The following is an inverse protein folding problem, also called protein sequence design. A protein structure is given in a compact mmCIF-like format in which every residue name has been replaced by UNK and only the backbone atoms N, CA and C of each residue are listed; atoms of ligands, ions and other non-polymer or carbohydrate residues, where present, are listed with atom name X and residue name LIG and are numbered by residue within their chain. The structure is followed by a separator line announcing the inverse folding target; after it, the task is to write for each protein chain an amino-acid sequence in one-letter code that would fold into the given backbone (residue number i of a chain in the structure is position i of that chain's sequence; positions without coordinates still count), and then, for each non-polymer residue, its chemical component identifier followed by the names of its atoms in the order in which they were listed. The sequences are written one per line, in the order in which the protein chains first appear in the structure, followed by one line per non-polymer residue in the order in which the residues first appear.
data_IF_950447689885
#
_entry.id   IF_950447689885
#
_cell.length_a   1.000
_cell.length_b   1.000
_cell.length_c   1.000
_cell.angle_alpha   90.00
_cell.angle_beta   90.00
_cell.angle_gamma   90.00
#
_symmetry.space_group_name_H-M   'P 1'
#
loop_
_entity.id
_entity.type
_entity.pdbx_description
1 polymer ?
#
# COMPACT_ATOMS: atom_id res chain seq x y z
N UNK A 1 16.01 20.57 -10.07
CA UNK A 1 15.47 21.40 -9.13
C UNK A 1 16.82 21.95 -8.78
N UNK A 2 16.72 23.48 -9.00
CA UNK A 2 17.81 24.36 -8.29
C UNK A 2 17.22 25.09 -6.70
N UNK A 3 18.12 24.38 -6.08
CA UNK A 3 17.36 24.68 -4.44
C UNK A 3 16.95 25.64 -4.05
N UNK A 4 17.64 27.23 -4.72
CA UNK A 4 17.24 28.34 -3.95
C UNK A 4 16.81 28.97 -5.35
N UNK A 5 15.57 28.62 -5.77
CA UNK A 5 15.16 29.60 -6.46
C UNK A 5 14.20 30.89 -6.04
N UNK A 6 14.43 32.16 -5.85
CA UNK A 6 13.50 33.03 -5.42
C UNK A 6 12.41 33.63 -6.03
N UNK A 7 11.75 32.64 -7.29
CA UNK A 7 10.55 33.45 -8.25
C UNK A 7 9.17 33.41 -7.61
N UNK A 8 8.49 34.19 -7.54
CA UNK A 8 7.22 33.68 -7.10
C UNK A 8 6.35 34.54 -7.93
N UNK A 9 4.67 34.23 -7.47
CA UNK A 9 3.84 34.37 -8.15
C UNK A 9 2.42 34.94 -7.64
N UNK A 10 1.49 35.69 -7.64
CA UNK A 10 0.57 36.15 -7.69
C UNK A 10 -0.52 36.26 -8.44
N UNK A 11 -1.24 35.23 -7.65
CA UNK A 11 -2.70 34.75 -8.46
C UNK A 11 -3.82 35.98 -7.61
N UNK A 12 -4.92 36.45 -9.18
CA UNK A 12 -6.32 36.81 -8.39
C UNK A 12 -6.90 35.57 -8.69
N UNK A 13 -7.87 35.34 -8.10
CA UNK A 13 -9.07 34.40 -8.42
C UNK A 13 -10.81 35.35 -8.42
N UNK A 14 -11.09 35.26 -9.93
CA UNK A 14 -12.51 35.83 -10.07
C UNK A 14 -12.84 34.79 -10.94
N UNK A 15 -14.48 34.73 -10.60
CA UNK A 15 -15.39 33.99 -11.40
C UNK A 15 -14.82 32.32 -11.68
N UNK A 16 -14.41 32.14 -10.52
CA UNK A 16 -13.94 30.77 -10.28
C UNK A 16 -12.79 30.57 -10.97
N UNK A 17 -11.72 31.46 -11.54
CA UNK A 17 -10.52 31.27 -12.55
C UNK A 17 -9.75 31.87 -11.55
N UNK A 18 -8.40 31.21 -12.10
CA UNK A 18 -6.90 32.40 -11.25
C UNK A 18 -6.02 32.79 -12.59
N UNK A 19 -6.77 34.51 -12.19
CA UNK A 19 -5.69 35.23 -13.13
C UNK A 19 -4.37 35.54 -12.67
N UNK A 20 -2.98 35.43 -13.89
CA UNK A 20 -1.81 35.84 -13.28
C UNK A 20 -2.01 37.30 -13.45
N UNK A 21 -1.50 37.81 -12.08
CA UNK A 21 -1.46 39.37 -11.78
C UNK A 21 0.25 40.06 -11.98
N UNK A 22 1.18 38.86 -11.53
CA UNK A 22 2.83 39.45 -11.34
C UNK A 22 3.42 38.07 -10.99
N UNK A 23 4.77 37.77 -11.64
CA UNK A 23 5.59 36.88 -11.49
C UNK A 23 7.05 37.12 -11.62
N UNK A 24 7.81 36.98 -10.73
CA UNK A 24 9.05 37.37 -10.82
C UNK A 24 9.72 35.96 -10.90
N UNK A 25 10.78 36.53 -12.43
CA UNK A 25 11.27 35.62 -13.54
C UNK A 25 12.22 34.38 -12.72
N UNK A 26 11.89 33.56 -13.21
CA UNK A 26 12.87 32.32 -12.74
C UNK A 26 13.64 32.34 -13.87
N UNK A 27 15.53 32.24 -13.18
CA UNK A 27 16.61 32.04 -14.13
C UNK A 27 17.14 30.96 -14.75
N UNK A 28 16.02 30.01 -14.65
CA UNK A 28 16.08 28.40 -14.82
C UNK A 28 15.27 28.20 -15.93
N UNK A 29 14.85 27.38 -16.84
CA UNK A 29 14.15 26.46 -17.80
C UNK A 29 13.03 25.99 -17.18
N UNK A 30 11.57 26.02 -16.79
CA UNK A 30 11.17 24.84 -15.94
C UNK A 30 11.44 23.59 -16.80
N UNK A 31 12.01 23.09 -15.49
CA UNK A 31 11.89 21.59 -15.53
C UNK A 31 10.56 20.59 -15.72
N UNK A 32 10.24 20.30 -17.29
CA UNK A 32 8.89 19.38 -17.37
C UNK A 32 9.27 18.48 -16.29
N UNK A 33 8.60 18.17 -15.02
CA UNK A 33 8.35 16.93 -14.60
C UNK A 33 7.61 16.15 -15.62
N UNK A 34 8.73 14.96 -15.28
CA UNK A 34 8.03 13.75 -16.64
C UNK A 34 6.32 13.87 -16.60
N UNK A 35 5.71 14.72 -16.90
CA UNK A 35 3.95 13.89 -16.82
C UNK A 35 4.15 12.61 -17.77
N UNK A 36 4.13 11.59 -16.89
CA UNK A 36 3.47 10.39 -16.92
C UNK A 36 1.73 10.97 -17.15
N UNK A 37 1.64 10.94 -18.95
CA UNK A 37 0.09 11.42 -18.93
C UNK A 37 -0.87 10.94 -18.34
N UNK A 38 -1.17 11.51 -17.34
CA UNK A 38 -2.58 11.45 -16.10
C UNK A 38 -3.40 11.64 -17.53
N UNK A 39 -4.15 10.59 -18.10
CA UNK A 39 -5.21 11.00 -18.65
C UNK A 39 -6.20 10.71 -17.37
N UNK A 40 -7.51 11.42 -17.55
CA UNK A 40 -8.02 11.59 -16.06
C UNK A 40 -8.77 10.11 -15.86
N UNK A 41 -9.11 9.16 -16.33
CA UNK A 41 -9.17 7.80 -16.21
C UNK A 41 -8.61 7.07 -15.55
N UNK A 42 -6.92 7.02 -16.29
CA UNK A 42 -5.89 6.29 -15.44
C UNK A 42 -5.14 6.88 -14.44
N UNK A 43 -4.95 5.76 -13.37
CA UNK A 43 -4.41 6.21 -12.05
C UNK A 43 -2.86 6.68 -12.59
N UNK A 44 -2.40 7.32 -11.32
CA UNK A 44 -0.68 7.31 -11.50
C UNK A 44 -0.43 5.86 -10.80
N UNK A 45 0.98 5.70 -11.69
CA UNK A 45 1.46 4.73 -10.98
C UNK A 45 1.82 4.19 -9.51
N UNK A 46 1.85 5.82 -8.50
CA UNK A 46 1.67 5.69 -7.12
C UNK A 46 0.47 5.33 -6.55
N UNK A 47 -0.54 5.56 -7.13
CA UNK A 47 -2.26 5.36 -7.33
C UNK A 47 -2.31 3.99 -7.29
N UNK A 48 -1.98 3.56 -8.31
CA UNK A 48 -2.08 1.78 -8.44
C UNK A 48 -1.69 1.23 -7.74
N UNK A 49 -0.15 1.44 -7.53
CA UNK A 49 0.64 0.60 -6.16
C UNK A 49 -0.34 0.49 -4.61
N UNK A 50 -0.57 2.15 -4.24
CA UNK A 50 -1.16 2.10 -3.21
C UNK A 50 -2.48 0.52 -3.24
N UNK A 51 -3.41 0.49 -4.43
CA UNK A 51 -4.57 0.40 -4.34
C UNK A 51 -4.02 -1.44 -4.53
N UNK A 52 -3.35 -1.87 -5.04
CA UNK A 52 -2.86 -3.07 -4.81
C UNK A 52 -2.61 -3.43 -3.64
N UNK A 53 -1.52 -2.53 -2.72
CA UNK A 53 -1.48 -2.74 -1.00
C UNK A 53 -2.26 -3.23 -0.60
N UNK A 54 -3.82 -2.43 -0.70
CA UNK A 54 -4.86 -2.32 0.04
C UNK A 54 -5.26 -3.60 -0.25
N UNK A 55 -5.83 -4.14 -1.55
CA UNK A 55 -6.26 -5.37 -2.17
C UNK A 55 -5.72 -6.89 -1.36
N UNK A 56 -3.95 -6.44 -1.47
CA UNK A 56 -3.25 -7.74 -0.79
C UNK A 56 -4.18 -7.41 0.91
N UNK A 57 -4.00 -6.27 1.65
CA UNK A 57 -3.97 -6.31 2.92
C UNK A 57 -5.67 -6.94 3.66
N UNK A 58 -5.98 -6.37 2.42
CA UNK A 58 -7.95 -7.10 2.40
C UNK A 58 -8.05 -8.84 2.22
N UNK A 59 -7.11 -9.20 1.27
CA UNK A 59 -6.90 -10.46 0.79
C UNK A 59 -6.28 -11.38 1.89
N UNK A 60 -5.31 -10.85 2.35
CA UNK A 60 -4.83 -11.60 3.47
C UNK A 60 -4.97 -11.92 4.74
N UNK A 61 -5.72 -13.49 4.99
CA UNK A 61 -6.50 -13.37 6.21
C UNK A 61 -5.16 -13.25 7.35
N UNK A 62 -6.06 -13.19 8.66
CA UNK A 62 -5.31 -13.03 9.81
C UNK A 62 -4.18 -14.20 9.45
N UNK A 63 -3.18 -14.11 10.22
CA UNK A 63 -2.03 -14.99 10.01
C UNK A 63 -2.80 -16.18 11.23
N UNK A 64 -3.32 -17.17 11.43
CA UNK A 64 -3.61 -18.00 11.74
C UNK A 64 -2.60 -18.26 13.51
N UNK A 65 -2.79 -17.77 14.48
CA UNK A 65 -1.89 -17.09 15.39
C UNK A 65 -1.40 -18.66 16.45
N UNK A 66 -2.21 -19.63 15.88
CA UNK A 66 -1.87 -20.88 16.91
C UNK A 66 -2.73 -21.95 15.98
N UNK A 67 -2.05 -22.85 16.20
CA UNK A 67 -2.32 -24.62 15.75
C UNK A 67 -3.53 -24.50 16.35
N UNK A 68 -4.28 -24.15 17.63
CA UNK A 68 -5.29 -24.37 18.40
C UNK A 68 -6.57 -23.41 17.07
N UNK A 69 -6.14 -22.72 16.23
CA UNK A 69 -7.29 -22.03 15.43
C UNK A 69 -7.73 -22.87 14.20
N UNK A 70 -6.93 -23.89 14.12
CA UNK A 70 -6.72 -24.67 12.75
C UNK A 70 -8.36 -25.81 13.17
N UNK A 71 -9.68 -25.49 12.25
CA UNK A 71 -10.62 -26.97 12.76
C UNK A 71 -10.50 -27.62 11.57
N UNK A 72 -9.71 -28.36 12.45
CA UNK A 72 -9.66 -29.99 11.79
C UNK A 72 -11.01 -30.63 12.53
N UNK A 73 -11.34 -31.55 11.49
CA UNK A 73 -12.74 -31.94 11.63
C UNK A 73 -12.46 -33.62 12.34
N UNK A 74 -13.70 -33.96 13.25
CA UNK A 74 -13.43 -34.95 14.43
C UNK A 74 -13.37 -36.57 13.92
N UNK A 75 -13.35 -36.67 12.69
CA UNK A 75 -13.24 -37.83 11.72
C UNK A 75 -11.31 -38.04 11.69
N UNK A 76 -10.30 -36.83 11.32
CA UNK A 76 -9.08 -36.74 11.07
C UNK A 76 -8.31 -36.70 12.47
N UNK A 77 -9.04 -36.88 13.45
CA UNK A 77 -8.31 -36.21 14.95
C UNK A 77 -7.75 -38.16 15.03
N UNK A 78 -8.24 -39.09 14.63
CA UNK A 78 -8.15 -40.31 14.83
C UNK A 78 -6.60 -40.99 14.05
N UNK A 79 -5.95 -41.85 14.45
CA UNK A 79 -5.17 -42.48 13.47
C UNK A 79 -6.21 -43.93 13.15
N UNK A 80 -5.33 -44.86 11.94
CA UNK A 80 -5.90 -45.97 12.10
C UNK A 80 -5.84 -46.81 12.52
N UNK A 81 -5.11 -46.64 13.67
CA UNK A 81 -5.15 -47.64 15.45
C UNK A 81 -6.29 -46.59 16.33
N UNK A 82 -6.58 -45.51 16.07
CA UNK A 82 -7.59 -45.20 16.87
C UNK A 82 -6.83 -44.51 17.82
N UNK A 83 -5.59 -43.72 17.58
CA UNK A 83 -4.66 -43.49 18.56
C UNK A 83 -4.70 -41.67 18.37
N UNK A 84 -5.21 -40.68 19.32
CA UNK A 84 -5.19 -39.33 18.63
C UNK A 84 -3.81 -38.12 17.97
N UNK A 85 -3.75 -38.02 16.66
CA UNK A 85 -3.06 -37.61 15.43
C UNK A 85 -1.98 -35.95 16.18
N UNK A 86 -2.56 -35.26 16.98
CA UNK A 86 -1.95 -34.43 17.38
C UNK A 86 -2.16 -34.31 19.09
N UNK A 87 -0.49 -34.75 19.93
CA UNK A 87 -1.29 -34.63 21.12
C UNK A 87 -0.24 -33.42 21.61
N UNK A 88 -1.20 -32.16 22.14
CA UNK A 88 -0.62 -30.85 22.15
C UNK A 88 0.70 -30.75 22.49
N UNK A 89 1.55 -30.91 23.32
CA UNK A 89 2.90 -31.52 23.40
C UNK A 89 3.99 -32.43 23.55
N UNK A 90 4.18 -32.96 22.94
CA UNK A 90 5.57 -33.68 22.93
C UNK A 90 7.07 -33.25 23.54
N UNK A 91 6.87 -33.20 25.18
CA UNK A 91 8.05 -32.70 25.59
C UNK A 91 9.26 -33.75 24.87
N UNK A 92 9.58 -33.13 24.02
CA UNK A 92 10.93 -34.06 23.36
C UNK A 92 12.29 -33.94 24.31
N UNK A 93 12.07 -34.60 25.78
CA UNK A 93 12.94 -34.57 26.98
C UNK A 93 14.48 -34.47 25.96
N UNK A 94 14.88 -33.68 26.26
CA UNK A 94 16.30 -33.82 25.91
C UNK A 94 17.45 -34.66 26.92
N UNK A 95 17.87 -35.23 26.62
CA UNK A 95 18.79 -36.63 27.63
C UNK A 95 20.24 -35.46 27.50
#
# INVERSE_FOLDING_TARGET
KLENCKGRVVTIFLDGLHHLQKFVDHNHSPQASSAEEIHPYIPSHNALRVKIKCARRTEIPPQLKTLDEINIPDSLHSTLGGDLFLVRDSIINQE
#
